data_IF_469747476200
#
_entry.id   IF_469747476200
#
_cell.length_a   1.000
_cell.length_b   1.000
_cell.length_c   1.000
_cell.angle_alpha   90.00
_cell.angle_beta   90.00
_cell.angle_gamma   90.00
#
_symmetry.space_group_name_H-M   'P 1'
#
loop_
_entity.id
_entity.type
_entity.pdbx_description
1 polymer ?
#
# COMPACT_ATOMS: atom_id res chain seq x y z
N UNK A 1 -9.41 7.82 -0.03
CA UNK A 1 -8.07 7.42 -0.91
C UNK A 1 -7.08 7.82 -0.03
N UNK A 2 -6.22 6.80 0.85
CA UNK A 2 -5.07 7.92 2.01
C UNK A 2 -3.96 8.71 0.83
N UNK A 3 -3.61 9.41 1.36
CA UNK A 3 -2.44 10.34 0.54
C UNK A 3 -1.16 10.05 0.88
N UNK A 4 -0.56 10.05 -0.15
CA UNK A 4 1.03 9.84 0.65
C UNK A 4 1.49 10.21 1.80
N UNK A 5 1.50 11.66 1.81
CA UNK A 5 1.65 12.19 3.57
C UNK A 5 0.76 11.26 4.58
N UNK A 6 -0.30 11.18 4.20
CA UNK A 6 -0.82 10.08 5.60
C UNK A 6 -0.33 8.90 5.59
N UNK A 7 0.01 8.41 5.05
CA UNK A 7 0.39 6.56 4.93
C UNK A 7 2.32 7.12 5.15
N UNK A 8 2.92 8.06 5.52
CA UNK A 8 4.17 8.38 6.01
C UNK A 8 3.80 8.64 7.35
N UNK A 9 2.94 9.20 7.52
CA UNK A 9 2.53 9.25 9.32
C UNK A 9 2.36 8.06 9.95
N UNK A 10 1.84 7.15 9.22
CA UNK A 10 1.22 5.85 9.69
C UNK A 10 2.39 4.84 10.07
N UNK A 11 2.02 3.91 11.04
CA UNK A 11 3.88 3.16 11.45
C UNK A 11 3.26 1.48 10.66
N UNK A 12 4.41 1.29 10.52
CA UNK A 12 4.52 -0.03 9.62
C UNK A 12 3.45 -1.18 9.72
N UNK A 13 3.01 -1.40 10.98
CA UNK A 13 2.33 -2.39 11.56
C UNK A 13 0.89 -1.51 10.61
N UNK A 14 0.58 -0.35 10.52
CA UNK A 14 -0.61 -0.41 10.06
C UNK A 14 -0.88 -0.76 8.77
N UNK A 15 0.35 0.76 8.29
CA UNK A 15 0.90 -0.17 6.51
C UNK A 15 0.11 -1.23 6.01
N UNK A 16 0.48 -2.34 6.44
CA UNK A 16 0.97 -3.83 6.24
C UNK A 16 -0.50 -3.94 6.47
N UNK A 17 -1.64 -3.95 7.61
CA UNK A 17 -2.52 -3.86 7.76
C UNK A 17 -3.43 -3.50 6.44
N UNK A 18 -3.39 -1.87 6.09
CA UNK A 18 -3.88 -1.34 4.90
C UNK A 18 -3.52 -1.88 3.75
N UNK A 19 -2.28 -2.42 3.44
CA UNK A 19 -2.24 -3.17 2.57
C UNK A 19 -2.84 -4.52 2.46
N UNK A 20 -2.80 -5.26 3.38
CA UNK A 20 -3.83 -6.75 3.41
C UNK A 20 -5.56 -6.30 2.73
N UNK A 21 -5.71 -5.55 3.07
CA UNK A 21 -6.73 -4.66 3.25
C UNK A 21 -6.90 -4.67 1.82
N UNK A 22 -6.38 -3.75 1.10
CA UNK A 22 -6.61 -3.38 0.07
C UNK A 22 -5.90 -4.29 -1.01
N UNK A 23 -5.47 -5.23 -0.88
CA UNK A 23 -5.07 -6.38 -2.31
C UNK A 23 -6.31 -7.22 -1.71
N UNK A 24 -7.35 -7.36 -0.67
CA UNK A 24 -8.14 -8.26 -0.45
C UNK A 24 -9.70 -7.39 -1.34
N UNK A 25 -9.55 -6.18 -1.34
CA UNK A 25 -10.36 -4.91 -2.34
C UNK A 25 -10.38 -5.35 -3.34
N UNK A 26 -8.63 -6.05 -4.07
CA UNK A 26 -8.42 -5.63 -5.34
C UNK A 26 -9.22 -6.86 -6.16
N UNK A 27 -8.65 -8.23 -5.00
CA UNK A 27 -9.23 -9.39 -5.60
C UNK A 27 -10.66 -9.55 -5.77
N UNK A 28 -11.43 -9.28 -4.84
CA UNK A 28 -13.09 -8.92 -5.05
C UNK A 28 -13.49 -8.31 -6.14
N UNK A 29 -12.77 -6.66 -6.39
CA UNK A 29 -13.27 -6.48 -7.57
C UNK A 29 -12.60 -7.11 -9.05
N UNK A 30 -11.99 -7.80 -8.87
CA UNK A 30 -11.66 -8.18 -10.27
C UNK A 30 -12.37 -9.57 -10.00
N UNK A 31 -12.53 -10.14 -9.50
CA UNK A 31 -13.94 -11.47 -9.27
C UNK A 31 -15.55 -10.72 -9.62
N UNK A 32 -15.68 -9.59 -9.42
CA UNK A 32 -16.77 -8.96 -9.46
C UNK A 32 -16.96 -8.66 -10.98
N UNK A 33 -15.59 -8.14 -11.55
CA UNK A 33 -15.62 -7.70 -12.95
C UNK A 33 -15.76 -8.91 -13.94
N UNK A 34 -14.98 -10.13 -13.66
CA UNK A 34 -15.12 -11.30 -14.26
C UNK A 34 -16.43 -11.81 -14.37
N UNK A 35 -16.81 -11.59 -13.43
CA UNK A 35 -18.41 -12.30 -13.03
C UNK A 35 -19.41 -11.68 -13.78
N UNK A 36 -19.10 -10.43 -14.52
CA UNK A 36 -20.25 -9.29 -14.77
C UNK A 36 -21.30 -8.69 -13.96
N UNK A 37 -21.08 -8.92 -12.38
CA UNK A 37 -21.18 -7.95 -11.53
C UNK A 37 -20.95 -6.71 -11.40
N UNK A 38 -19.69 -5.88 -12.15
CA UNK A 38 -19.23 -4.55 -11.73
C UNK A 38 -18.48 -4.56 -13.51
N UNK A 39 -18.54 -3.25 -13.73
CA UNK A 39 -18.32 -2.50 -15.50
C UNK A 39 -17.44 -1.83 -14.66
N UNK A 40 -17.52 -1.24 -13.59
CA UNK A 40 -16.30 -0.30 -12.79
C UNK A 40 -15.10 -0.27 -12.80
N UNK A 41 -14.01 -0.03 -13.90
CA UNK A 41 -13.05 -0.39 -13.63
C UNK A 41 -12.28 0.83 -12.74
N UNK A 42 -12.54 2.12 -13.12
CA UNK A 42 -11.98 3.09 -12.21
C UNK A 42 -11.80 2.85 -10.21
N UNK A 43 -12.89 1.93 -10.35
CA UNK A 43 -12.58 1.51 -8.73
C UNK A 43 -11.56 0.77 -8.96
N UNK A 44 -11.38 -0.01 -9.83
CA UNK A 44 -9.87 -1.46 -9.69
C UNK A 44 -8.65 -0.50 -9.73
N UNK A 45 -8.87 0.79 -10.37
CA UNK A 45 -7.41 1.39 -11.03
C UNK A 45 -7.13 2.30 -9.32
N UNK A 46 -7.99 2.80 -8.90
CA UNK A 46 -8.16 3.26 -7.14
C UNK A 46 -7.06 2.73 -6.69
N UNK A 47 -7.99 1.40 -6.46
CA UNK A 47 -7.32 0.59 -5.62
C UNK A 47 -5.58 0.48 -5.83
N UNK A 48 -5.64 -0.29 -6.72
CA UNK A 48 -4.35 -0.58 -7.60
C UNK A 48 -3.38 0.96 -7.17
N UNK A 49 -3.17 1.86 -7.48
CA UNK A 49 -3.16 2.91 -6.87
C UNK A 49 -2.84 3.16 -5.31
N UNK A 50 -3.64 2.66 -4.68
CA UNK A 50 -3.69 2.76 -3.04
C UNK A 50 -2.50 1.74 -2.96
N UNK A 51 -2.57 0.52 -3.75
CA UNK A 51 -1.73 -0.73 -2.86
C UNK A 51 -0.72 -0.06 -3.17
N UNK A 52 0.01 0.62 -5.00
CA UNK A 52 1.19 1.19 -4.73
C UNK A 52 2.01 2.49 -4.30
N UNK A 53 0.94 3.09 -3.56
CA UNK A 53 1.35 3.86 -2.52
C UNK A 53 1.74 3.21 -1.07
N UNK A 54 1.15 2.76 -0.79
CA UNK A 54 1.48 1.51 0.41
C UNK A 54 2.86 0.91 -0.01
N UNK A 55 3.03 0.72 -0.60
CA UNK A 55 4.11 -0.36 -1.25
C UNK A 55 5.46 0.79 -0.83
N UNK A 56 5.28 1.41 -1.88
CA UNK A 56 6.32 2.94 -1.75
C UNK A 56 6.51 3.47 -0.73
N UNK A 57 5.93 4.12 0.29
CA UNK A 57 5.82 4.11 1.61
C UNK A 57 6.68 3.06 2.33
N UNK A 58 6.57 2.10 2.75
CA UNK A 58 6.68 0.37 2.76
C UNK A 58 8.29 0.38 2.86
N UNK A 59 8.87 0.75 1.44
CA UNK A 59 9.94 0.54 0.96
C UNK A 59 10.71 1.90 1.27
N UNK A 60 10.59 3.07 1.08
CA UNK A 60 10.89 4.22 1.90
C UNK A 60 11.45 4.07 3.60
N UNK A 61 10.52 3.26 3.94
CA UNK A 61 10.62 3.04 5.82
C UNK A 61 11.66 2.01 5.93
N UNK A 62 11.51 1.00 5.41
CA UNK A 62 12.49 0.15 5.14
C UNK A 62 14.09 0.44 4.66
N UNK A 63 14.01 1.16 3.68
CA UNK A 63 15.44 2.20 3.40
C UNK A 63 16.31 3.45 4.26
N UNK A 64 14.93 4.12 5.07
CA UNK A 64 15.44 4.81 6.14
C UNK A 64 15.44 3.79 7.30
N UNK A 65 15.33 2.82 7.92
CA UNK A 65 15.58 1.95 9.10
C UNK A 65 16.67 1.36 8.70
N UNK A 66 17.54 0.86 7.53
CA UNK A 66 18.67 0.33 7.28
C UNK A 66 19.44 1.52 7.35
N UNK A 67 19.44 2.88 6.57
CA UNK A 67 20.46 3.75 7.06
C UNK A 67 20.91 4.25 8.25
N UNK A 68 19.46 3.97 9.04
CA UNK A 68 19.97 4.40 10.35
C UNK A 68 20.72 3.38 11.05
N UNK A 69 20.33 2.42 10.30
CA UNK A 69 21.09 0.60 11.19
C UNK A 69 22.78 1.16 11.09
N UNK A 70 23.00 1.43 9.54
CA UNK A 70 24.36 1.43 9.06
C UNK A 70 25.05 2.99 9.58
N UNK A 71 24.30 4.52 9.99
CA UNK A 71 24.84 5.35 10.83
C UNK A 71 24.88 4.68 12.31
N UNK A 72 24.32 4.22 12.83
CA UNK A 72 24.90 3.61 14.24
C UNK A 72 25.45 2.33 14.09
N UNK A 73 26.26 1.85 13.12
CA UNK A 73 27.13 1.05 12.90
C UNK A 73 28.62 1.59 12.54
N UNK A 74 28.62 2.50 11.88
CA UNK A 74 29.80 3.60 11.40
C UNK A 74 29.95 4.58 12.99
N UNK A 75 29.47 4.68 13.24
CA UNK A 75 29.55 5.60 15.07
C UNK A 75 30.64 4.69 15.86
#
# INVERSE_FOLDING_TARGET
MSTAAELREADESELETRLAEAKQELFNLRFQIVTGQLDNSARLRAVRHDIARILTVLREKEIEAAEAAEAGETA
#
